data_IF_800214016404
#
_entry.id   IF_800214016404
#
_cell.length_a   1.000
_cell.length_b   1.000
_cell.length_c   1.000
_cell.angle_alpha   90.00
_cell.angle_beta   90.00
_cell.angle_gamma   90.00
#
_symmetry.space_group_name_H-M   'P 1'
#
loop_
_entity.id
_entity.type
_entity.pdbx_description
1 polymer ?
#
# COMPACT_ATOMS: atom_id res chain seq x y z
N UNK A 1 17.43 15.79 22.95
CA UNK A 1 17.44 14.32 23.22
C UNK A 1 16.84 13.47 22.33
N UNK A 2 17.04 12.71 21.73
CA UNK A 2 16.53 11.85 20.51
C UNK A 2 15.06 11.25 20.71
N UNK A 3 13.59 11.27 20.24
CA UNK A 3 12.74 11.09 20.32
C UNK A 3 12.43 9.60 21.24
N UNK A 4 13.13 8.45 20.70
CA UNK A 4 13.32 7.17 21.42
C UNK A 4 13.82 7.58 22.53
N UNK A 5 14.47 8.17 23.02
CA UNK A 5 15.62 8.07 24.49
C UNK A 5 14.62 8.39 25.14
N UNK A 6 13.61 9.86 24.98
CA UNK A 6 12.28 9.93 26.06
C UNK A 6 11.53 9.15 26.14
N UNK A 7 10.73 8.78 25.01
CA UNK A 7 9.49 7.82 24.75
C UNK A 7 9.54 6.59 25.06
N UNK A 8 11.20 6.13 25.00
CA UNK A 8 11.05 4.23 24.98
C UNK A 8 12.16 4.15 26.53
N UNK A 9 13.47 4.76 26.32
CA UNK A 9 14.47 4.08 26.58
C UNK A 9 14.46 4.65 28.49
N UNK A 10 13.85 6.09 28.73
CA UNK A 10 13.85 6.50 29.99
C UNK A 10 13.05 5.68 30.93
N UNK A 11 11.80 5.42 30.10
CA UNK A 11 10.80 5.11 30.75
C UNK A 11 10.97 3.48 31.43
N UNK A 12 11.36 2.63 30.42
CA UNK A 12 12.05 1.19 30.04
C UNK A 12 13.13 1.37 31.88
N UNK A 13 14.07 2.03 31.57
CA UNK A 13 15.21 2.74 32.45
C UNK A 13 14.58 2.28 34.19
N UNK A 14 13.74 3.38 33.89
CA UNK A 14 13.17 3.33 35.64
C UNK A 14 12.04 1.92 36.05
N UNK A 15 11.82 1.37 34.83
CA UNK A 15 11.14 0.44 35.18
C UNK A 15 12.01 -0.87 35.38
N UNK A 16 12.89 -0.86 35.36
CA UNK A 16 13.96 -1.84 35.81
C UNK A 16 14.77 -1.73 36.77
N UNK A 17 13.98 -0.12 37.84
CA UNK A 17 14.22 0.03 39.13
C UNK A 17 13.44 0.17 39.74
N UNK A 18 12.30 -1.06 40.15
CA UNK A 18 10.86 -0.76 40.72
C UNK A 18 11.00 -0.63 42.38
N UNK A 19 12.45 -0.37 43.06
CA UNK A 19 12.96 -0.39 44.66
C UNK A 19 13.65 1.22 44.55
N UNK A 20 13.82 2.22 43.58
CA UNK A 20 14.13 3.40 43.38
C UNK A 20 13.03 4.26 43.30
N UNK A 21 12.83 5.98 43.69
CA UNK A 21 12.42 6.60 43.69
C UNK A 21 12.54 7.66 42.42
N UNK A 22 11.83 7.83 41.50
CA UNK A 22 12.68 8.89 40.55
C UNK A 22 11.81 10.43 40.85
N UNK A 23 12.16 11.42 40.53
CA UNK A 23 11.91 12.60 40.74
C UNK A 23 12.86 13.29 39.49
N UNK A 24 11.80 13.74 38.39
CA UNK A 24 12.43 14.31 37.39
C UNK A 24 11.50 15.28 36.70
N UNK A 25 12.79 16.51 35.92
CA UNK A 25 11.90 17.34 35.68
C UNK A 25 11.89 17.33 33.71
N UNK A 26 10.94 17.15 33.34
CA UNK A 26 11.24 17.97 31.73
C UNK A 26 10.16 18.97 31.21
N UNK A 27 10.30 19.43 30.35
CA UNK A 27 10.15 20.38 29.23
C UNK A 27 9.33 18.77 28.04
N UNK A 28 9.48 18.23 28.07
CA UNK A 28 9.13 17.30 27.05
C UNK A 28 7.92 16.45 27.03
N UNK A 29 7.04 16.69 26.10
CA UNK A 29 5.54 16.28 26.31
C UNK A 29 6.23 14.29 26.09
N UNK A 30 6.72 14.18 25.14
CA UNK A 30 7.25 12.81 24.98
C UNK A 30 7.33 12.09 26.32
N UNK A 31 8.22 12.07 27.01
CA UNK A 31 8.34 11.48 28.25
C UNK A 31 7.59 11.38 29.07
N UNK A 32 6.49 12.10 29.56
CA UNK A 32 4.69 11.95 29.96
C UNK A 32 4.22 11.27 29.35
N UNK A 33 4.35 10.67 28.14
CA UNK A 33 3.74 9.82 27.17
C UNK A 33 4.16 8.22 26.97
N UNK A 34 5.73 8.77 26.90
CA UNK A 34 6.23 7.20 27.24
C UNK A 34 5.96 6.88 28.91
N UNK A 35 6.12 7.28 30.03
CA UNK A 35 5.76 6.75 31.19
C UNK A 35 4.25 6.38 30.67
N UNK A 36 3.29 6.54 30.88
CA UNK A 36 2.00 6.13 30.53
C UNK A 36 1.85 4.94 29.61
N UNK A 37 2.55 4.74 28.70
CA UNK A 37 2.59 3.08 27.85
C UNK A 37 3.48 2.42 29.04
N UNK A 38 4.41 2.33 29.47
CA UNK A 38 4.81 1.32 30.36
C UNK A 38 4.43 1.21 31.98
N UNK A 39 3.61 2.24 32.01
CA UNK A 39 2.89 2.19 33.84
C UNK A 39 1.64 1.77 34.14
N UNK A 40 1.47 1.17 34.58
CA UNK A 40 -0.24 1.44 34.66
C UNK A 40 -0.74 2.79 35.10
N UNK A 41 -2.08 3.03 35.17
CA UNK A 41 -2.51 3.86 35.45
C UNK A 41 -2.48 4.26 37.27
N UNK A 42 -1.84 6.00 37.85
CA UNK A 42 -1.63 6.24 39.19
C UNK A 42 -0.40 5.61 39.53
N UNK A 43 0.68 4.98 38.59
CA UNK A 43 1.44 4.56 38.59
C UNK A 43 3.10 5.34 39.46
N UNK A 44 2.30 6.60 38.48
CA UNK A 44 3.77 8.17 38.79
C UNK A 44 2.47 9.27 38.95
N UNK A 45 3.19 10.76 39.47
CA UNK A 45 2.55 11.96 39.52
C UNK A 45 2.83 12.06 38.56
N UNK A 46 2.38 13.13 38.16
CA UNK A 46 2.97 14.21 37.20
C UNK A 46 2.07 15.75 37.60
N UNK A 47 3.11 16.50 37.77
CA UNK A 47 2.82 18.53 38.56
C UNK A 47 3.55 19.15 37.29
N UNK A 48 2.63 20.68 36.88
CA UNK A 48 2.90 21.08 36.28
C UNK A 48 3.67 22.63 37.17
N UNK A 49 4.55 23.12 36.60
CA UNK A 49 5.35 23.68 37.20
C UNK A 49 5.30 25.12 36.40
N UNK A 50 5.46 26.31 37.11
CA UNK A 50 5.67 26.48 38.93
C UNK A 50 4.14 26.44 39.15
N UNK A 51 3.36 26.14 39.09
CA UNK A 51 1.94 25.92 39.73
C UNK A 51 1.75 24.82 40.48
N UNK A 52 2.34 23.85 39.97
CA UNK A 52 2.52 22.95 41.27
C UNK A 52 0.97 22.06 41.39
N UNK A 53 0.01 22.14 40.36
CA UNK A 53 -0.88 21.51 40.26
C UNK A 53 -0.46 20.28 39.21
N UNK A 54 -1.78 19.38 40.04
CA UNK A 54 -1.65 18.00 39.62
C UNK A 54 -2.15 17.80 37.89
N UNK A 55 -1.35 17.54 36.74
CA UNK A 55 -1.46 17.27 35.62
C UNK A 55 -2.22 15.89 35.10
N UNK A 56 -3.13 16.11 34.20
CA UNK A 56 -3.73 14.62 33.62
C UNK A 56 -3.31 14.30 32.51
N UNK A 57 -3.36 13.53 32.08
CA UNK A 57 -1.96 12.94 31.38
C UNK A 57 -2.99 12.74 29.62
N UNK A 58 -3.84 12.84 29.80
CA UNK A 58 -5.25 13.47 28.28
C UNK A 58 -4.78 14.66 27.69
N UNK A 59 -4.03 15.37 28.37
CA UNK A 59 -4.16 16.67 28.02
C UNK A 59 -2.67 16.39 26.56
N UNK A 60 -1.93 15.90 26.44
CA UNK A 60 -1.04 15.15 25.85
C UNK A 60 -1.62 13.58 24.40
N UNK A 61 -2.70 13.52 24.32
CA UNK A 61 -3.19 12.67 23.67
C UNK A 61 -3.38 12.63 22.09
N UNK A 62 -3.60 14.32 21.62
CA UNK A 62 -3.09 14.71 20.29
C UNK A 62 -1.66 14.48 19.69
N UNK A 63 -0.78 14.75 20.89
CA UNK A 63 0.77 14.59 20.41
C UNK A 63 1.13 13.43 20.49
N UNK A 64 0.57 12.38 21.38
CA UNK A 64 0.44 10.84 21.44
C UNK A 64 0.33 10.38 20.10
N UNK A 65 -1.00 11.09 19.13
CA UNK A 65 -0.96 10.42 17.79
C UNK A 65 -0.25 11.07 16.87
N UNK A 66 0.05 12.34 17.35
CA UNK A 66 1.13 13.15 16.40
C UNK A 66 2.15 12.09 16.45
N UNK A 67 3.24 11.65 17.18
CA UNK A 67 4.02 10.86 17.58
C UNK A 67 3.75 8.99 16.91
N UNK A 68 2.69 8.81 17.31
CA UNK A 68 2.22 7.46 16.59
C UNK A 68 2.50 7.87 14.99
N UNK A 69 1.74 8.79 14.47
CA UNK A 69 2.23 8.95 12.60
C UNK A 69 3.35 9.34 12.50
N UNK A 70 4.47 9.84 13.09
CA UNK A 70 5.69 10.35 13.26
C UNK A 70 6.35 9.04 12.83
N UNK A 71 6.33 8.02 13.93
CA UNK A 71 7.00 6.93 14.11
C UNK A 71 6.62 5.67 12.66
N UNK A 72 5.24 5.81 12.69
CA UNK A 72 4.76 5.12 11.33
C UNK A 72 5.15 5.46 10.07
N UNK A 73 5.50 6.91 9.62
CA UNK A 73 6.09 7.23 8.94
C UNK A 73 7.71 6.93 8.61
N UNK A 74 8.50 6.66 9.85
CA UNK A 74 9.71 6.60 9.90
C UNK A 74 9.60 4.97 9.77
N UNK A 75 8.95 4.29 10.40
CA UNK A 75 8.90 2.78 9.35
C UNK A 75 8.91 2.07 8.42
N UNK A 76 7.89 3.08 7.75
CA UNK A 76 7.12 2.91 6.69
C UNK A 76 8.77 3.34 5.55
N UNK A 77 9.17 4.34 5.84
CA UNK A 77 10.19 4.95 5.01
C UNK A 77 11.51 4.20 5.12
N UNK A 78 11.56 3.41 6.44
CA UNK A 78 12.83 2.67 6.49
C UNK A 78 13.10 1.27 5.84
N UNK A 79 11.20 0.52 5.84
CA UNK A 79 10.93 -0.43 4.87
C UNK A 79 10.85 -0.08 3.58
N UNK A 80 10.73 0.92 2.81
CA UNK A 80 10.65 1.50 1.71
C UNK A 80 11.84 1.53 1.09
N UNK A 81 13.13 2.14 2.06
CA UNK A 81 14.60 1.92 1.72
C UNK A 81 15.15 0.39 1.93
N UNK A 82 14.37 -0.49 2.70
CA UNK A 82 15.13 -1.53 2.49
C UNK A 82 15.18 -2.36 1.17
N UNK A 83 13.72 -2.14 0.72
CA UNK A 83 13.30 -2.69 -0.41
C UNK A 83 14.11 -1.99 -1.72
N UNK A 84 14.04 -0.73 -1.61
CA UNK A 84 14.89 -0.13 -3.00
C UNK A 84 16.56 -0.14 -2.67
N UNK A 85 16.58 -0.51 -1.69
CA UNK A 85 18.25 -0.31 -1.87
C UNK A 85 18.89 -2.06 -1.79
N UNK A 86 18.32 -3.02 -2.28
CA UNK A 86 18.50 -4.47 -2.60
C UNK A 86 18.58 -4.09 -4.11
N UNK A 87 20.23 -3.78 -4.54
CA UNK A 87 20.20 -4.23 -6.40
C UNK A 87 20.01 -5.35 -6.87
N UNK A 88 19.28 -4.97 -7.72
CA UNK A 88 18.36 -6.77 -8.31
C UNK A 88 17.25 -6.02 -9.67
N UNK A 89 16.31 -6.98 -9.35
CA UNK A 89 14.88 -6.98 -10.34
C UNK A 89 14.03 -5.58 -10.24
N UNK A 90 13.97 -5.63 -11.40
CA UNK A 90 12.51 -4.50 -10.88
C UNK A 90 11.66 -4.47 -9.93
N UNK A 91 11.61 -3.78 -8.97
CA UNK A 91 11.07 -3.43 -7.95
C UNK A 91 8.96 -3.26 -8.34
N UNK A 92 8.20 -3.83 -8.32
CA UNK A 92 6.42 -3.33 -8.07
C UNK A 92 6.08 -3.17 -6.93
N UNK A 93 5.65 -2.08 -7.15
CA UNK A 93 5.27 -1.30 -5.61
C UNK A 93 3.97 -1.46 -6.03
N UNK A 94 2.50 -2.11 -5.07
CA UNK A 94 1.18 -2.35 -5.24
C UNK A 94 0.09 -1.43 -4.48
N UNK A 95 -0.79 -1.38 -4.67
CA UNK A 95 -1.59 -1.13 -3.25
C UNK A 95 -2.17 -2.03 -2.44
N UNK A 96 -2.78 -2.62 -3.09
CA UNK A 96 -3.60 -3.96 -1.84
C UNK A 96 -2.50 -5.04 -1.76
N UNK A 97 -2.60 -5.36 -1.05
CA UNK A 97 -2.58 -6.69 0.01
C UNK A 97 -2.68 -8.06 -0.94
N UNK A 98 -3.74 -8.15 -1.82
CA UNK A 98 -4.38 -8.80 -2.64
C UNK A 98 -3.49 -9.10 -4.33
N UNK A 99 -3.07 -7.87 -4.38
CA UNK A 99 -2.64 -7.69 -5.78
C UNK A 99 -1.25 -8.23 -6.24
N UNK A 100 -0.19 -8.84 -5.13
CA UNK A 100 0.90 -9.45 -5.56
C UNK A 100 0.27 -10.76 -6.36
N UNK A 101 -0.78 -11.50 -4.84
CA UNK A 101 -1.16 -12.66 -5.42
C UNK A 101 -2.21 -13.23 -6.54
N UNK A 102 -2.74 -12.34 -7.10
CA UNK A 102 -2.98 -12.12 -8.49
C UNK A 102 -2.09 -12.12 -9.25
N UNK A 103 -1.08 -10.79 -9.25
CA UNK A 103 -0.47 -10.67 -10.87
C UNK A 103 0.61 -11.79 -10.58
N UNK A 104 1.27 -12.55 -9.18
CA UNK A 104 1.90 -13.90 -9.51
C UNK A 104 1.37 -15.07 -9.69
N UNK A 105 -0.14 -15.17 -9.59
CA UNK A 105 -0.88 -15.89 -9.92
C UNK A 105 -0.72 -16.05 -11.65
N UNK A 106 -0.92 -14.94 -12.36
CA UNK A 106 -1.64 -14.39 -13.52
C UNK A 106 -0.33 -15.14 -14.37
N UNK A 107 0.88 -14.71 -13.90
CA UNK A 107 2.53 -14.99 -14.47
C UNK A 107 2.49 -16.49 -14.62
N UNK A 108 2.01 -17.37 -13.35
CA UNK A 108 2.21 -18.45 -13.89
C UNK A 108 1.26 -19.21 -14.77
N UNK A 109 -0.27 -18.91 -14.21
CA UNK A 109 -0.71 -19.41 -14.94
C UNK A 109 -1.45 -19.19 -16.76
N UNK A 110 -0.89 -18.40 -16.55
CA UNK A 110 -0.48 -17.65 -18.33
C UNK A 110 1.05 -18.02 -19.05
N UNK A 111 1.94 -18.90 -18.39
CA UNK A 111 2.91 -19.16 -18.61
C UNK A 111 4.11 -18.51 -19.21
N UNK A 112 3.96 -17.36 -18.03
CA UNK A 112 4.91 -16.07 -18.21
C UNK A 112 6.08 -16.19 -17.07
N UNK A 113 6.32 -17.41 -16.47
CA UNK A 113 7.19 -17.32 -14.93
C UNK A 113 8.30 -16.97 -15.51
N UNK A 114 9.19 -16.47 -16.64
CA UNK A 114 10.56 -16.15 -16.55
C UNK A 114 10.30 -14.89 -16.39
N UNK A 115 9.06 -13.92 -16.29
CA UNK A 115 8.88 -12.42 -15.71
C UNK A 115 9.46 -12.31 -14.01
N UNK A 116 9.41 -13.28 -13.79
CA UNK A 116 9.80 -13.24 -12.36
C UNK A 116 11.39 -13.63 -11.81
N UNK A 117 11.87 -13.43 -13.25
CA UNK A 117 13.57 -13.46 -13.24
C UNK A 117 13.90 -11.45 -13.46
N UNK A 118 13.36 -10.90 -13.70
CA UNK A 118 13.19 -9.47 -14.22
C UNK A 118 12.41 -8.90 -13.05
N UNK A 119 11.51 -9.34 -12.34
CA UNK A 119 10.28 -8.53 -11.31
C UNK A 119 10.03 -9.30 -10.48
N UNK A 120 9.99 -8.47 -9.33
CA UNK A 120 9.96 -8.75 -7.60
C UNK A 120 8.32 -7.72 -7.59
N UNK A 121 7.69 -8.38 -6.75
CA UNK A 121 5.93 -7.57 -7.06
C UNK A 121 5.61 -7.81 -5.67
N UNK A 122 5.86 -6.49 -4.80
CA UNK A 122 5.61 -6.44 -3.61
C UNK A 122 3.91 -5.28 -2.96
N UNK A 123 3.49 -5.54 -1.71
CA UNK A 123 2.38 -4.48 -1.11
C UNK A 123 3.38 -3.51 -0.86
N UNK A 124 2.68 -2.23 -0.72
CA UNK A 124 3.40 -0.90 -0.52
C UNK A 124 3.60 -1.04 0.98
N UNK A 125 1.52 -1.31 1.49
CA UNK A 125 1.47 -1.47 2.83
C UNK A 125 2.29 -2.56 3.72
N UNK A 126 1.91 -2.68 5.34
CA UNK A 126 1.82 -2.89 5.75
C UNK A 126 0.83 -4.01 6.67
N UNK A 127 1.00 -5.04 7.41
CA UNK A 127 0.15 -5.38 8.50
C UNK A 127 0.41 -5.05 9.91
N UNK A 128 -0.14 -4.47 10.80
CA UNK A 128 -0.61 -4.59 12.06
C UNK A 128 -0.01 -5.47 12.75
N UNK A 129 1.29 -5.32 13.15
CA UNK A 129 1.26 -7.58 14.05
C UNK A 129 0.40 -7.82 15.40
N UNK A 130 -0.36 -6.62 15.92
CA UNK A 130 -1.15 -6.61 16.41
C UNK A 130 -2.69 -6.54 16.41
N UNK A 131 -3.28 -6.44 15.48
CA UNK A 131 -4.82 -6.29 14.74
C UNK A 131 -5.04 -6.81 13.33
N UNK A 132 -3.74 -7.41 12.94
CA UNK A 132 -3.74 -7.71 11.72
C UNK A 132 -4.62 -7.09 10.38
N UNK A 133 -5.27 -6.05 10.67
CA UNK A 133 -5.52 -5.54 9.90
C UNK A 133 -4.14 -3.79 8.95
N UNK A 134 -4.83 -4.23 7.68
CA UNK A 134 -3.69 -3.27 6.50
C UNK A 134 -3.56 -1.69 7.33
N UNK A 135 -2.11 -1.54 7.40
CA UNK A 135 -1.80 -0.05 7.87
C UNK A 135 -0.93 0.43 6.52
N UNK A 136 -0.97 1.96 6.23
CA UNK A 136 -0.37 2.65 5.54
C UNK A 136 -1.10 1.41 3.97
N UNK A 137 -2.45 2.07 3.28
CA UNK A 137 -2.56 1.22 2.42
C UNK A 137 -3.09 2.48 1.44
N UNK A 138 -3.45 1.88 0.30
CA UNK A 138 -3.85 2.34 -1.54
C UNK A 138 -2.98 3.36 -1.71
N UNK A 139 -3.55 4.29 -2.34
CA UNK A 139 -2.73 5.17 -3.33
C UNK A 139 -2.01 6.20 -2.77
N UNK A 140 -2.53 6.46 -1.22
CA UNK A 140 -1.62 7.55 -0.52
C UNK A 140 -0.52 7.29 -0.28
N UNK A 141 0.32 5.93 -0.06
CA UNK A 141 1.06 5.16 0.74
C UNK A 141 2.21 5.05 -0.59
N UNK A 142 1.77 5.02 -2.02
CA UNK A 142 2.37 4.61 -3.12
C UNK A 142 3.20 6.05 -3.42
N UNK A 143 2.00 7.32 -3.10
CA UNK A 143 2.24 8.48 -3.23
C UNK A 143 3.43 9.21 -2.33
N UNK A 144 3.71 8.56 -1.08
CA UNK A 144 4.60 8.65 -0.14
C UNK A 144 5.95 8.24 -0.27
N UNK A 145 5.95 6.75 -0.79
CA UNK A 145 7.05 6.22 -1.34
C UNK A 145 7.75 6.85 -2.71
N UNK A 146 6.35 7.22 -3.37
CA UNK A 146 7.08 8.22 -4.73
C UNK A 146 7.72 9.02 -4.32
N UNK A 147 6.92 9.98 -3.88
CA UNK A 147 8.13 10.66 -3.16
C UNK A 147 8.83 11.16 -2.69
N UNK A 148 9.42 10.21 -1.48
CA UNK A 148 10.16 9.37 -0.77
C UNK A 148 12.01 9.33 -1.35
N UNK A 149 11.44 8.47 -2.04
CA UNK A 149 12.16 7.81 -3.08
C UNK A 149 12.93 8.68 -4.24
N UNK A 150 12.10 9.77 -4.71
CA UNK A 150 12.38 10.63 -5.80
C UNK A 150 13.04 12.03 -5.20
N UNK A 151 12.74 12.28 -3.46
CA UNK A 151 13.58 13.25 -2.64
C UNK A 151 14.92 12.39 -2.87
N UNK A 152 15.11 11.36 -2.59
CA UNK A 152 16.48 10.43 -2.02
C UNK A 152 16.75 9.80 -3.15
N UNK A 153 17.31 10.10 -4.33
CA UNK A 153 17.95 9.58 -5.37
C UNK A 153 19.06 8.40 -5.42
N UNK A 154 20.01 8.23 -4.16
CA UNK A 154 20.83 8.03 -3.80
C UNK A 154 20.53 6.50 -3.38
N UNK A 155 19.51 6.32 -2.91
CA UNK A 155 18.62 5.09 -2.01
C UNK A 155 18.07 4.31 -3.34
N UNK A 156 18.25 4.68 -3.91
CA UNK A 156 17.51 3.66 -5.66
C UNK A 156 18.39 2.72 -6.09
N UNK A 157 18.85 1.91 -5.20
CA UNK A 157 19.55 1.09 -6.36
C UNK A 157 19.08 -0.03 -7.03
N UNK A 158 17.82 0.00 -7.03
CA UNK A 158 17.52 -0.66 -8.34
C UNK A 158 16.10 -0.32 -8.63
N UNK A 159 15.65 -0.15 -10.24
CA UNK A 159 14.51 -0.05 -10.79
C UNK A 159 12.73 -0.08 -9.71
N UNK A 160 12.27 0.90 -9.75
CA UNK A 160 11.08 0.69 -9.06
C UNK A 160 9.86 0.97 -9.90
N UNK A 161 8.80 0.49 -10.09
CA UNK A 161 7.65 0.64 -10.89
C UNK A 161 6.55 1.23 -9.29
N UNK A 162 6.15 2.15 -9.27
CA UNK A 162 4.60 2.29 -8.63
C UNK A 162 3.37 1.87 -9.82
N UNK A 163 2.85 0.82 -9.57
CA UNK A 163 1.78 0.21 -10.35
C UNK A 163 0.21 0.60 -9.07
N UNK A 164 -0.34 1.76 -9.93
CA UNK A 164 -1.93 2.16 -9.09
C UNK A 164 -2.84 1.83 -9.64
N UNK A 165 -3.92 1.48 -9.08
CA UNK A 165 -5.26 0.88 -9.10
C UNK A 165 -5.96 2.11 -10.17
N UNK A 166 -6.51 1.63 -11.19
CA UNK A 166 -7.50 1.56 -12.25
C UNK A 166 -8.21 3.21 -12.31
N UNK A 167 -8.69 3.25 -10.52
CA UNK A 167 -9.18 4.48 -10.55
C UNK A 167 -8.88 5.31 -9.95
N UNK A 168 -6.93 5.44 -9.30
CA UNK A 168 -5.94 6.55 -9.13
C UNK A 168 -6.17 8.01 -10.50
N UNK A 169 -6.63 7.59 -11.54
CA UNK A 169 -6.18 8.45 -13.01
C UNK A 169 -4.85 8.89 -12.44
N UNK A 170 -3.98 8.31 -12.57
CA UNK A 170 -2.72 8.74 -12.63
C UNK A 170 -1.91 8.31 -14.15
N UNK A 171 -1.32 9.78 -14.31
CA UNK A 171 -0.60 9.17 -15.73
C UNK A 171 0.85 8.98 -15.72
N UNK A 172 1.35 7.77 -16.61
CA UNK A 172 2.42 7.51 -16.49
C UNK A 172 2.86 8.47 -16.46
N UNK A 173 4.50 8.02 -15.81
CA UNK A 173 5.86 8.81 -15.81
C UNK A 173 6.88 8.00 -15.62
N UNK A 174 8.02 8.38 -16.30
CA UNK A 174 9.32 8.07 -16.08
C UNK A 174 10.63 9.01 -15.62
N UNK A 175 11.00 8.48 -14.57
CA UNK A 175 11.81 9.46 -13.37
C UNK A 175 12.95 8.49 -13.10
N UNK A 176 13.84 8.43 -14.57
CA UNK A 176 14.99 7.64 -14.23
C UNK A 176 14.42 6.48 -13.87
N UNK A 177 15.39 5.72 -12.84
CA UNK A 177 15.15 4.36 -12.13
C UNK A 177 13.22 4.63 -11.47
N UNK A 178 12.62 5.30 -11.57
CA UNK A 178 11.42 5.42 -10.99
C UNK A 178 10.49 5.09 -12.59
N UNK A 179 9.64 4.51 -11.91
CA UNK A 179 8.13 4.57 -13.03
C UNK A 179 6.81 4.78 -12.26
N UNK A 180 5.88 5.28 -13.10
CA UNK A 180 4.40 5.20 -12.18
C UNK A 180 3.99 4.25 -13.62
N UNK A 181 3.08 3.63 -13.66
CA UNK A 181 2.11 2.73 -14.11
C UNK A 181 0.67 2.89 -13.22
N UNK A 182 -0.48 3.23 -14.47
CA UNK A 182 -1.72 2.05 -13.65
C UNK A 182 -2.02 1.09 -14.42
N UNK A 183 -2.94 -0.01 -13.00
CA UNK A 183 -3.51 -0.80 -14.19
C UNK A 183 -4.60 -1.08 -14.61
N UNK A 184 -4.49 -1.66 -16.36
CA UNK A 184 -5.15 -1.52 -17.56
C UNK A 184 -7.15 -1.51 -17.14
N UNK A 185 -7.87 -1.06 -17.51
CA UNK A 185 -8.96 -0.93 -16.99
C UNK A 185 -9.80 -2.63 -18.19
N UNK A 186 -10.02 -3.41 -17.51
CA UNK A 186 -11.20 -4.08 -18.15
C UNK A 186 -12.75 -3.78 -18.82
N UNK A 187 -13.00 -3.38 -19.32
CA UNK A 187 -14.45 -2.74 -20.05
C UNK A 187 -15.39 -3.54 -19.36
N UNK A 188 -15.18 -5.22 -19.79
CA UNK A 188 -16.26 -5.81 -19.78
C UNK A 188 -16.89 -6.16 -18.32
N UNK A 189 -16.22 -5.82 -17.30
CA UNK A 189 -16.51 -5.85 -16.37
C UNK A 189 -17.15 -4.67 -15.48
N UNK A 190 -18.63 -4.50 -15.62
CA UNK A 190 -18.95 -3.29 -15.06
C UNK A 190 -19.53 -3.15 -14.07
N UNK A 191 -19.23 -4.46 -13.16
CA UNK A 191 -19.69 -4.45 -11.46
C UNK A 191 -18.83 -4.30 -10.79
N UNK A 192 -17.29 -4.91 -11.06
CA UNK A 192 -16.35 -4.08 -10.38
C UNK A 192 -15.59 -3.75 -10.86
N UNK A 193 -15.87 -2.36 -10.81
CA UNK A 193 -14.90 -1.50 -11.89
C UNK A 193 -13.12 -0.66 -11.43
N UNK A 194 -13.04 -0.94 -10.71
CA UNK A 194 -12.48 -0.40 -9.21
C UNK A 194 -11.01 -1.86 -8.86
N UNK A 195 -9.94 -1.30 -9.14
CA UNK A 195 -8.69 -2.04 -7.96
C UNK A 195 -8.61 -3.73 -9.22
N UNK A 196 -7.55 -4.28 -8.66
CA UNK A 196 -7.14 -5.13 -9.47
C UNK A 196 -8.28 -5.91 -9.60
N UNK A 197 -8.98 -6.27 -8.69
CA UNK A 197 -10.56 -7.43 -9.18
C UNK A 197 -11.26 -6.56 -10.32
N UNK A 198 -11.57 -5.32 -11.30
CA UNK A 198 -11.78 -5.67 -12.28
C UNK A 198 -10.87 -6.37 -13.48
N UNK A 199 -9.45 -6.94 -13.30
CA UNK A 199 -9.18 -7.82 -14.29
C UNK A 199 -9.84 -9.29 -14.08
N UNK A 200 -10.38 -9.57 -13.66
CA UNK A 200 -11.31 -10.89 -13.57
C UNK A 200 -12.80 -11.06 -14.21
N UNK A 201 -12.91 -11.81 -14.80
CA UNK A 201 -14.23 -11.95 -14.85
C UNK A 201 -15.19 -12.01 -14.07
N UNK A 202 -16.48 -11.49 -14.75
CA UNK A 202 -18.09 -11.69 -13.87
C UNK A 202 -18.02 -12.82 -12.87
N UNK A 203 -18.09 -14.06 -13.41
CA UNK A 203 -18.72 -15.07 -13.43
C UNK A 203 -17.83 -15.62 -11.71
N UNK A 204 -16.38 -15.18 -11.70
CA UNK A 204 -15.98 -14.98 -10.46
C UNK A 204 -16.49 -14.46 -8.73
N UNK A 205 -17.57 -13.78 -8.93
CA UNK A 205 -17.86 -12.96 -8.06
C UNK A 205 -19.00 -13.56 -7.95
N UNK A 206 -19.15 -14.92 -6.87
CA UNK A 206 -20.35 -15.51 -6.66
C UNK A 206 -20.49 -14.98 -4.82
N UNK A 207 -22.10 -15.81 -4.64
CA UNK A 207 -22.65 -14.74 -3.43
C UNK A 207 -21.31 -15.07 -1.99
N UNK A 208 -20.98 -16.08 -2.16
CA UNK A 208 -19.66 -17.01 -0.97
C UNK A 208 -18.51 -15.60 -0.77
N UNK A 209 -18.20 -15.43 -1.74
CA UNK A 209 -17.20 -14.09 -1.75
C UNK A 209 -17.78 -13.07 -1.32
N UNK A 210 -19.17 -12.77 -0.63
CA UNK A 210 -19.57 -11.07 -0.35
C UNK A 210 -20.13 -11.54 1.10
N UNK A 211 -19.75 -10.45 1.88
CA UNK A 211 -20.28 -10.20 3.25
C UNK A 211 -21.45 -9.58 3.33
N UNK A 212 -22.88 -9.60 3.71
CA UNK A 212 -23.50 -8.57 3.94
C UNK A 212 -23.94 -8.70 5.61
N UNK A 213 -23.61 -6.89 5.80
CA UNK A 213 -24.09 -6.18 7.10
C UNK A 213 -24.95 -5.22 6.77
N UNK A 214 -26.25 -5.49 8.04
CA UNK A 214 -27.09 -4.73 8.17
C UNK A 214 -27.84 -3.93 9.31
N UNK A 215 -27.66 -2.69 9.05
CA UNK A 215 -27.56 -1.61 10.20
C UNK A 215 -28.97 -0.77 10.02
N UNK A 216 -29.12 -1.17 11.49
CA UNK A 216 -30.28 -0.64 11.90
C UNK A 216 -29.76 0.97 12.26
N UNK A 217 -30.90 2.01 11.39
CA UNK A 217 -30.40 3.22 11.98
C UNK A 217 -31.06 3.96 13.44
N UNK A 218 -31.82 2.81 14.08
CA UNK A 218 -32.91 3.34 15.13
C UNK A 218 -33.94 4.00 15.07
N UNK A 219 -34.63 4.21 13.66
CA UNK A 219 -35.14 5.36 13.27
C UNK A 219 -36.19 4.50 12.45
N UNK A 220 -36.28 2.88 12.49
CA UNK A 220 -36.86 1.99 12.07
C UNK A 220 -36.52 1.95 10.30
N UNK A 221 -35.23 2.46 10.32
CA UNK A 221 -34.40 2.42 8.56
C UNK A 221 -33.56 1.45 9.02
N UNK A 222 -33.13 0.88 8.03
CA UNK A 222 -32.31 -0.26 7.44
C UNK A 222 -31.47 0.12 6.62
N UNK A 223 -29.77 -0.15 6.44
CA UNK A 223 -29.20 -0.32 5.20
C UNK A 223 -28.40 -1.30 5.52
N UNK A 224 -28.65 -2.20 4.30
CA UNK A 224 -27.88 -3.41 3.63
C UNK A 224 -26.96 -3.10 3.06
N UNK A 225 -25.46 -3.60 3.55
CA UNK A 225 -24.35 -3.14 2.70
C UNK A 225 -23.88 -4.65 2.29
N UNK A 226 -23.80 -4.75 1.17
CA UNK A 226 -22.77 -6.13 0.13
C UNK A 226 -21.74 -5.52 0.41
N UNK A 227 -20.91 -6.11 0.31
CA UNK A 227 -19.03 -5.50 0.79
C UNK A 227 -18.16 -7.33 -0.22
N UNK A 228 -17.37 -6.90 -0.88
CA UNK A 228 -16.92 -7.87 -1.32
C UNK A 228 -15.73 -8.43 -0.15
N UNK A 229 -15.97 -9.56 -0.26
CA UNK A 229 -14.30 -9.82 0.79
C UNK A 229 -13.51 -10.27 -0.20
N UNK A 230 -12.23 -9.30 -0.59
CA UNK A 230 -11.17 -9.11 -1.36
C UNK A 230 -10.62 -10.35 -1.21
N UNK A 231 -10.00 -10.87 0.05
CA UNK A 231 -8.95 -11.75 0.64
C UNK A 231 -9.08 -13.43 0.75
N UNK A 232 -11.11 -13.37 0.91
CA UNK A 232 -11.42 -14.16 0.45
C UNK A 232 -11.83 -14.84 -0.94
N UNK A 233 -11.96 -13.59 -1.96
CA UNK A 233 -11.34 -13.61 -3.51
C UNK A 233 -10.67 -14.00 -3.99
N UNK A 234 -9.70 -13.79 -3.69
CA UNK A 234 -7.71 -13.85 -3.60
C UNK A 234 -7.55 -15.11 -3.22
N UNK A 235 -7.92 -16.10 -2.09
CA UNK A 235 -7.72 -17.46 -2.04
C UNK A 235 -8.36 -18.26 -2.40
N UNK A 236 -9.40 -18.15 -2.72
CA UNK A 236 -10.15 -19.29 -3.66
C UNK A 236 -9.81 -18.81 -5.53
N UNK A 237 -9.86 -18.10 -5.78
CA UNK A 237 -9.14 -17.95 -7.14
C UNK A 237 -8.09 -18.42 -7.15
N UNK A 238 -7.16 -17.69 -6.25
CA UNK A 238 -5.55 -17.88 -6.65
C UNK A 238 -4.86 -19.20 -5.41
N UNK A 239 -5.90 -19.43 -4.68
CA UNK A 239 -5.12 -21.08 -3.92
C UNK A 239 -5.94 -22.08 -4.73
N UNK A 240 -7.55 -22.30 -4.22
CA UNK A 240 -8.27 -23.15 -4.63
C UNK A 240 -8.24 -23.69 -6.21
N UNK A 241 -9.00 -22.33 -6.49
CA UNK A 241 -9.39 -22.88 -7.93
C UNK A 241 -8.58 -23.32 -8.89
N UNK A 242 -8.03 -22.11 -9.47
CA UNK A 242 -6.28 -21.61 -9.62
C UNK A 242 -6.71 -21.85 -11.40
N UNK A 243 -7.81 -21.66 -12.28
CA UNK A 243 -8.36 -21.41 -13.27
C UNK A 243 -7.21 -20.35 -14.03
N UNK A 244 -6.56 -20.45 -15.07
CA UNK A 244 -6.38 -20.05 -16.21
C UNK A 244 -7.03 -18.96 -17.02
N UNK A 245 -7.97 -19.41 -17.07
CA UNK A 245 -9.84 -18.57 -17.93
C UNK A 245 -9.62 -17.51 -17.07
N UNK A 246 -9.78 -17.66 -15.86
CA UNK A 246 -9.68 -16.47 -14.83
C UNK A 246 -8.59 -15.03 -14.97
N UNK A 247 -7.68 -15.62 -15.29
CA UNK A 247 -6.56 -14.53 -15.72
C UNK A 247 -6.24 -13.56 -16.58
N UNK A 248 -6.99 -14.42 -17.81
CA UNK A 248 -6.84 -13.62 -19.05
C UNK A 248 -7.14 -12.45 -19.15
N UNK A 249 -7.67 -11.47 -18.42
CA UNK A 249 -7.78 -10.16 -18.20
C UNK A 249 -6.46 -9.35 -17.76
N UNK A 250 -5.46 -10.34 -17.01
CA UNK A 250 -4.39 -9.85 -16.92
C UNK A 250 -3.37 -9.58 -17.68
N UNK A 251 -3.56 -9.95 -19.05
CA UNK A 251 -2.22 -9.91 -19.83
C UNK A 251 -1.88 -8.93 -20.57
N UNK A 252 -2.67 -7.82 -20.33
CA UNK A 252 -2.19 -6.31 -20.41
C UNK A 252 -1.56 -5.69 -19.51
N UNK A 253 -1.89 -6.18 -18.10
CA UNK A 253 -1.31 -5.88 -16.96
C UNK A 253 0.17 -6.64 -16.95
N UNK A 254 0.27 -7.33 -17.27
CA UNK A 254 1.69 -8.34 -17.37
C UNK A 254 2.62 -7.54 -18.67
N UNK A 255 2.05 -7.11 -19.82
CA UNK A 255 2.77 -6.28 -20.76
C UNK A 255 2.95 -4.84 -20.00
N UNK A 256 2.49 -4.36 -19.76
CA UNK A 256 2.56 -3.36 -18.83
C UNK A 256 4.13 -3.30 -18.23
N UNK A 257 3.92 -4.37 -17.24
CA UNK A 257 4.88 -4.85 -16.22
C UNK A 257 6.26 -5.34 -17.09
N UNK A 258 6.17 -5.91 -18.16
CA UNK A 258 7.16 -6.37 -18.80
C UNK A 258 7.68 -5.47 -19.88
N UNK A 259 7.08 -4.37 -20.25
CA UNK A 259 7.63 -3.40 -20.75
C UNK A 259 8.56 -2.53 -20.01
N UNK A 260 7.73 -1.82 -18.98
CA UNK A 260 8.89 -1.12 -17.75
C UNK A 260 10.15 -2.16 -17.44
N UNK A 261 10.22 -3.66 -17.25
CA UNK A 261 11.27 -4.28 -16.91
C UNK A 261 12.38 -4.03 -17.84
N UNK A 262 11.72 -4.55 -19.22
CA UNK A 262 12.43 -4.11 -20.45
C UNK A 262 13.36 -2.90 -20.46
N UNK A 263 12.48 -1.90 -20.13
CA UNK A 263 13.47 -0.12 -20.74
C UNK A 263 14.14 0.13 -19.46
N UNK A 264 13.74 -0.58 -18.14
CA UNK A 264 14.52 -0.32 -17.00
C UNK A 264 15.90 -1.18 -17.03
N UNK A 265 15.75 -2.78 -17.27
CA UNK A 265 16.43 -3.66 -16.90
C UNK A 265 16.82 -4.43 -18.25
N UNK A 266 16.67 -4.09 -19.47
CA UNK A 266 17.34 -4.90 -20.40
C UNK A 266 16.48 -6.08 -20.61
N UNK A 267 15.35 -6.66 -19.83
CA UNK A 267 15.26 -7.74 -19.86
C UNK A 267 13.80 -7.69 -21.58
N UNK A 268 14.44 -9.18 -21.92
CA UNK A 268 13.81 -9.41 -23.19
C UNK A 268 12.55 -10.21 -23.06
N UNK A 269 11.53 -9.35 -23.39
CA UNK A 269 9.98 -9.61 -22.87
C UNK A 269 9.63 -10.53 -24.10
N UNK A 270 8.66 -12.13 -23.20
CA UNK A 270 8.45 -13.20 -24.37
C UNK A 270 7.39 -12.54 -25.53
N UNK A 271 8.05 -13.32 -26.46
CA UNK A 271 7.26 -13.48 -28.16
C UNK A 271 5.56 -13.30 -28.04
N UNK A 272 5.38 -14.41 -27.00
CA UNK A 272 3.81 -14.61 -26.83
C UNK A 272 2.64 -13.03 -26.06
N UNK A 273 4.11 -12.55 -25.40
CA UNK A 273 3.34 -11.18 -25.05
C UNK A 273 3.44 -10.09 -25.44
N UNK A 274 4.74 -9.81 -26.39
CA UNK A 274 4.37 -8.76 -27.40
C UNK A 274 3.09 -8.90 -28.40
N UNK A 275 3.06 -9.90 -28.95
CA UNK A 275 1.56 -10.16 -29.76
C UNK A 275 0.54 -10.33 -29.37
N UNK A 276 -0.25 -9.06 -28.92
CA UNK A 276 -1.75 -8.94 -28.71
C UNK A 276 -2.01 -7.95 -29.01
N UNK A 277 -1.85 -7.62 -30.13
CA UNK A 277 -2.37 -6.46 -31.34
C UNK A 277 -3.87 -6.94 -31.26
N UNK A 278 -4.76 -5.92 -30.51
CA UNK A 278 -6.12 -5.23 -31.22
C UNK A 278 -7.45 -5.38 -29.87
N UNK A 279 -7.05 -4.51 -29.65
CA UNK A 279 -8.57 -3.64 -29.21
C UNK A 279 -8.12 -2.60 -27.62
N UNK A 280 -6.88 -0.97 -28.16
CA UNK A 280 -7.80 -0.33 -27.02
C UNK A 280 -7.88 0.98 -28.49
N UNK A 281 -9.46 1.02 -28.07
CA UNK A 281 -9.92 1.96 -29.11
C UNK A 281 -9.81 3.56 -28.13
N UNK A 282 -9.08 4.25 -28.41
CA UNK A 282 -8.52 5.43 -28.06
C UNK A 282 -9.12 6.29 -29.73
N UNK A 283 -10.09 6.57 -29.35
CA UNK A 283 -10.84 7.80 -30.57
C UNK A 283 -10.43 8.66 -30.35
N UNK A 284 -9.13 8.71 -30.62
CA UNK A 284 -8.73 10.43 -31.09
C UNK A 284 -9.06 11.26 -32.10
N UNK A 285 -10.10 12.11 -31.41
CA UNK A 285 -10.86 13.50 -32.47
C UNK A 285 -9.82 14.26 -33.52
N UNK A 286 -9.99 13.83 -35.05
CA UNK A 286 -9.10 14.84 -36.14
C UNK A 286 -10.75 15.64 -36.74
N UNK A 287 -10.51 16.47 -36.56
CA UNK A 287 -11.76 17.57 -37.56
C UNK A 287 -10.79 17.07 -39.06
N UNK A 288 -11.86 17.07 -40.01
CA UNK A 288 -11.79 17.15 -41.81
C UNK A 288 -10.95 18.37 -41.54
N UNK A 289 -9.71 18.76 -42.26
CA UNK A 289 -9.02 19.61 -42.64
C UNK A 289 -9.07 19.25 -44.30
N UNK A 290 -10.02 20.64 -44.59
CA UNK A 290 -10.37 20.58 -46.33
C UNK A 290 -8.88 20.85 -46.76
N UNK A 291 -9.06 20.07 -48.23
CA UNK A 291 -8.39 20.54 -49.66
C UNK A 291 -8.19 19.16 -50.86
N UNK A 292 -8.63 19.48 -51.56
CA UNK A 292 -8.43 18.50 -53.32
C UNK A 292 -9.02 19.50 -53.56
N UNK A 293 -7.95 20.88 -54.44
CA UNK A 293 -8.21 21.30 -55.54
C UNK A 293 -7.32 20.18 -56.94
N UNK A 294 -7.89 20.07 -57.83
CA UNK A 294 -7.44 19.39 -59.16
C UNK A 294 -8.47 18.91 -59.82
#
# INVERSE_FOLDING_TARGET
>A
MHIDLQYRAIPALIKMFPKVQFILSSHSPLFVLGMEKVFPEGAFNLFDMPSGEPVQAEAYTEFGRALDILQETHAFNDQIRRVANEPGKLLVLVEGETDPLYIKTAIELLGFANIFDAVEIEWVGAKDPKRGEGFNTGKDSLNSAYNFLRAKPELVKRPVCFLYDNDARKADVDDGQLSIRTIPTNPDNEEMRFGIENMLPLSVFTDDVFDTKENNRGNGTYTTIRSLNKMRLCQKICTEDRNREHFQGFVPLLQVIASVAHSLTGYEIPAELKRVDGKVNVVANGSPTTNAAS
#
